data_IF_003148716770
#
_entry.id   IF_003148716770
#
_cell.length_a   1.000
_cell.length_b   1.000
_cell.length_c   1.000
_cell.angle_alpha   90.00
_cell.angle_beta   90.00
_cell.angle_gamma   90.00
#
_symmetry.space_group_name_H-M   'P 1'
#
loop_
_entity.id
_entity.type
_entity.pdbx_description
1 polymer ?
#
# COMPACT_ATOMS: atom_id res chain seq x y z
N UNK A 1 -39.46 -3.66 0.77
CA UNK A 1 -37.83 -3.74 2.14
C UNK A 1 -38.49 -2.93 3.23
N UNK A 2 -38.53 -3.70 4.58
CA UNK A 2 -38.51 -2.71 5.60
C UNK A 2 -37.04 -2.20 6.22
N UNK A 3 -37.03 -0.95 6.16
CA UNK A 3 -36.21 0.08 6.51
C UNK A 3 -35.24 -0.94 8.02
N UNK A 4 -34.65 -1.43 8.22
CA UNK A 4 -34.51 -2.80 9.27
C UNK A 4 -33.81 -3.96 9.15
N UNK A 5 -34.05 -4.44 7.67
CA UNK A 5 -33.30 -5.45 7.08
C UNK A 5 -31.45 -4.82 6.60
N UNK A 6 -31.09 -4.67 7.49
CA UNK A 6 -29.59 -5.11 7.80
C UNK A 6 -29.08 -6.15 6.71
N UNK A 7 -29.30 -5.90 5.24
CA UNK A 7 -28.18 -6.51 4.45
C UNK A 7 -26.63 -6.04 5.25
N UNK A 8 -25.85 -6.54 5.81
CA UNK A 8 -24.80 -6.53 5.65
C UNK A 8 -24.05 -6.53 4.40
N UNK A 9 -23.85 -5.59 3.73
CA UNK A 9 -23.32 -4.80 2.76
C UNK A 9 -21.50 -4.53 3.08
N UNK A 10 -20.91 -5.72 2.61
CA UNK A 10 -19.67 -5.65 3.21
C UNK A 10 -19.25 -4.69 1.60
N UNK A 11 -19.96 -3.16 1.62
CA UNK A 11 -19.51 -2.57 0.62
C UNK A 11 -18.47 -1.83 1.19
N UNK A 12 -17.32 -0.86 0.81
CA UNK A 12 -16.76 -0.16 1.48
C UNK A 12 -16.87 0.75 2.12
N UNK A 13 -17.89 1.11 1.42
CA UNK A 13 -18.55 2.69 2.34
C UNK A 13 -19.33 2.06 3.68
N UNK A 14 -20.05 0.94 3.92
CA UNK A 14 -20.28 0.70 4.86
C UNK A 14 -19.72 0.54 6.29
N UNK A 15 -18.64 0.45 5.98
CA UNK A 15 -17.23 -0.31 6.80
C UNK A 15 -16.77 0.83 7.85
N UNK A 16 -17.23 0.85 8.86
CA UNK A 16 -17.23 1.82 10.05
C UNK A 16 -15.83 1.82 9.82
N UNK A 17 -14.74 2.66 9.73
CA UNK A 17 -13.34 2.96 9.77
C UNK A 17 -12.62 3.28 10.94
N UNK A 18 -13.26 4.10 12.05
CA UNK A 18 -12.94 4.88 12.84
C UNK A 18 -13.16 3.16 14.17
N UNK A 19 -13.59 2.48 13.99
CA UNK A 19 -13.77 1.06 14.75
C UNK A 19 -12.72 0.69 15.10
N UNK A 20 -12.35 0.27 16.39
CA UNK A 20 -10.80 0.30 16.59
C UNK A 20 -10.35 -1.36 16.12
N UNK A 21 -10.93 -2.17 16.13
CA UNK A 21 -10.57 -3.59 15.41
C UNK A 21 -10.07 -2.81 13.74
N UNK A 22 -11.00 -2.90 12.90
CA UNK A 22 -10.55 -1.84 11.97
C UNK A 22 -9.11 -1.50 11.72
N UNK A 23 -9.16 -0.43 12.66
CA UNK A 23 -8.06 0.52 12.85
C UNK A 23 -6.65 0.24 13.36
N UNK A 24 -6.87 -1.25 13.95
CA UNK A 24 -5.67 -1.44 14.07
C UNK A 24 -5.02 -2.83 13.40
N UNK A 25 -6.03 -3.60 12.67
CA UNK A 25 -5.87 -4.12 11.61
C UNK A 25 -5.29 -3.47 10.14
N UNK A 26 -5.71 -2.52 9.37
CA UNK A 26 -5.54 -1.81 8.76
C UNK A 26 -4.22 -1.13 8.86
N UNK A 27 -4.07 -0.61 9.99
CA UNK A 27 -2.37 0.24 10.56
C UNK A 27 -1.45 -1.01 10.39
N UNK A 28 -1.73 -1.74 11.19
CA UNK A 28 -0.57 -2.85 10.81
C UNK A 28 -0.21 -3.49 9.49
N UNK A 29 -1.51 -4.23 8.86
CA UNK A 29 -1.44 -4.15 7.64
C UNK A 29 -0.77 -2.95 6.50
N UNK A 30 -1.19 -2.19 6.47
CA UNK A 30 -0.27 -0.45 5.67
C UNK A 30 0.82 -0.52 6.23
N UNK A 31 1.39 -0.56 7.44
CA UNK A 31 2.72 -0.32 7.87
C UNK A 31 4.09 -1.33 7.08
N UNK A 32 3.34 -2.90 7.24
CA UNK A 32 3.93 -3.84 6.36
C UNK A 32 4.50 -3.56 5.12
N UNK A 33 2.88 -3.21 4.25
CA UNK A 33 2.84 -2.40 2.93
C UNK A 33 4.12 -1.46 2.80
N UNK A 34 3.91 -0.48 3.63
CA UNK A 34 5.18 0.82 3.24
C UNK A 34 6.40 0.06 3.58
N UNK A 35 7.17 -0.64 4.63
CA UNK A 35 8.01 -1.37 4.47
C UNK A 35 8.09 -2.26 3.48
N UNK A 36 7.43 -3.09 2.88
CA UNK A 36 8.00 -3.52 1.65
C UNK A 36 8.00 -2.66 0.57
N UNK A 37 7.13 -2.02 0.32
CA UNK A 37 7.11 -1.18 -0.81
C UNK A 37 8.56 -0.01 -0.93
N UNK A 38 8.80 0.35 0.43
CA UNK A 38 10.04 0.82 0.65
C UNK A 38 10.99 0.47 0.47
N UNK A 39 11.34 -0.68 0.59
CA UNK A 39 12.31 -1.45 0.75
C UNK A 39 12.74 -1.98 -0.86
N UNK A 40 11.72 -2.45 -1.47
CA UNK A 40 11.50 -2.73 -3.40
C UNK A 40 11.67 -1.70 -3.98
N UNK A 41 11.21 -0.09 -3.51
CA UNK A 41 11.44 0.75 -4.29
C UNK A 41 12.58 1.82 -4.26
N UNK A 42 13.47 1.39 -2.94
CA UNK A 42 14.79 1.58 -2.57
C UNK A 42 15.33 0.69 -3.66
N UNK A 43 15.57 -0.16 -3.66
CA UNK A 43 16.24 -1.49 -5.11
C UNK A 43 16.21 -1.06 -6.19
N UNK A 44 14.49 -1.15 -6.82
CA UNK A 44 14.48 -0.51 -7.83
C UNK A 44 15.63 1.08 -8.60
N UNK A 45 15.23 1.89 -7.51
CA UNK A 45 15.41 3.34 -7.41
C UNK A 45 17.04 3.06 -7.44
N UNK A 46 17.90 2.60 -6.83
CA UNK A 46 19.32 2.17 -6.82
C UNK A 46 19.46 1.85 -7.83
N UNK A 47 18.80 0.80 -8.09
CA UNK A 47 19.44 -0.22 -9.88
C UNK A 47 19.73 0.98 -11.12
N UNK A 48 17.99 1.49 -10.95
CA UNK A 48 18.13 2.73 -12.32
C UNK A 48 18.83 3.75 -12.14
N UNK A 49 19.60 4.34 -10.94
CA UNK A 49 20.08 5.01 -10.43
C UNK A 49 21.27 4.61 -11.01
N UNK A 50 21.94 3.26 -10.72
CA UNK A 50 23.15 2.62 -11.35
C UNK A 50 23.51 2.34 -12.44
N UNK A 51 22.38 1.54 -13.27
CA UNK A 51 22.11 1.54 -14.90
C UNK A 51 22.68 2.83 -15.58
N UNK A 52 21.80 3.84 -15.15
CA UNK A 52 22.43 5.06 -15.82
C UNK A 52 23.61 5.86 -15.91
N UNK A 53 24.07 5.57 -14.60
CA UNK A 53 25.63 6.46 -13.89
C UNK A 53 26.44 5.23 -15.62
N UNK A 54 26.08 3.68 -15.29
CA UNK A 54 27.26 3.21 -15.95
C UNK A 54 26.73 3.43 -17.75
N UNK A 55 25.70 4.19 -18.22
CA UNK A 55 25.27 4.37 -19.56
C UNK A 55 25.92 5.59 -19.88
N UNK A 56 26.17 6.25 -19.31
CA UNK A 56 26.83 7.98 -19.17
C UNK A 56 28.29 7.19 -19.79
N UNK A 57 28.74 6.31 -18.96
CA UNK A 57 30.31 5.96 -19.28
C UNK A 57 30.58 5.14 -20.42
N UNK A 58 29.68 4.73 -21.44
CA UNK A 58 30.05 4.09 -22.63
C UNK A 58 30.12 4.62 -23.33
N UNK A 59 30.46 6.38 -23.66
CA UNK A 59 30.34 7.26 -24.52
C UNK A 59 31.45 8.17 -25.26
N UNK A 60 32.62 7.03 -24.58
CA UNK A 60 34.04 7.18 -25.34
C UNK A 60 34.93 6.49 -25.67
#
# INVERSE_FOLDING_TARGET
MLHGETLHSALPQDIPWWMPDHFVFFGALYAVLFVILGGLGYVILKSALHARHESSGHSH
#
